data_IF_524338601527
#
_entry.id   IF_524338601527
#
_cell.length_a   1.000
_cell.length_b   1.000
_cell.length_c   1.000
_cell.angle_alpha   90.00
_cell.angle_beta   90.00
_cell.angle_gamma   90.00
#
_symmetry.space_group_name_H-M   'P 1'
#
loop_
_entity.id
_entity.type
_entity.pdbx_description
1 polymer ?
#
# COMPACT_ATOMS: atom_id res chain seq x y z
N UNK A 1 27.70 -6.40 -37.60
CA UNK A 1 27.42 -6.36 -35.85
C UNK A 1 28.16 -5.91 -34.97
N UNK A 2 28.82 -4.85 -33.77
CA UNK A 2 29.71 -5.33 -33.28
C UNK A 2 29.43 -6.17 -31.78
N UNK A 3 30.38 -7.08 -31.54
CA UNK A 3 31.00 -7.84 -30.22
C UNK A 3 30.09 -7.10 -29.66
N UNK A 4 30.51 -6.06 -29.48
CA UNK A 4 30.14 -5.14 -27.70
C UNK A 4 29.06 -4.94 -27.81
N UNK A 5 28.22 -3.98 -28.84
CA UNK A 5 27.15 -3.66 -29.20
C UNK A 5 26.05 -4.96 -28.74
N UNK A 6 26.14 -6.54 -29.56
CA UNK A 6 25.89 -7.65 -29.36
C UNK A 6 25.71 -7.92 -27.32
N UNK A 7 26.64 -8.06 -26.69
CA UNK A 7 26.53 -7.44 -25.01
C UNK A 7 25.89 -6.60 -24.66
N UNK A 8 25.85 -5.74 -25.18
CA UNK A 8 25.14 -4.77 -24.52
C UNK A 8 23.71 -4.46 -24.45
N UNK A 9 23.81 -4.78 -25.69
CA UNK A 9 22.05 -5.25 -26.11
C UNK A 9 21.35 -6.67 -25.00
N UNK A 10 22.41 -7.59 -25.09
CA UNK A 10 21.80 -8.75 -24.39
C UNK A 10 21.64 -8.70 -22.35
N UNK A 11 22.90 -7.66 -22.40
CA UNK A 11 22.72 -6.97 -20.48
C UNK A 11 21.52 -6.08 -20.41
N UNK A 12 21.26 -5.10 -21.36
CA UNK A 12 20.06 -4.32 -21.42
C UNK A 12 18.97 -4.88 -21.41
N UNK A 13 18.44 -5.94 -22.21
CA UNK A 13 17.13 -6.96 -22.07
C UNK A 13 17.13 -7.93 -21.10
N UNK A 14 18.28 -8.17 -20.68
CA UNK A 14 18.32 -9.06 -18.91
C UNK A 14 18.10 -7.74 -18.10
N UNK A 15 18.20 -6.68 -17.91
CA UNK A 15 18.09 -5.53 -16.80
C UNK A 15 16.10 -5.18 -17.29
N UNK A 16 16.24 -4.93 -17.88
CA UNK A 16 14.64 -4.61 -18.38
C UNK A 16 13.97 -5.66 -17.85
N UNK A 17 13.81 -7.01 -18.17
CA UNK A 17 13.09 -8.44 -18.01
C UNK A 17 12.99 -8.23 -16.10
N UNK A 18 14.34 -8.31 -15.86
CA UNK A 18 14.21 -7.88 -14.27
C UNK A 18 13.71 -6.86 -13.59
N UNK A 19 13.25 -5.51 -14.39
CA UNK A 19 13.26 -4.61 -13.90
C UNK A 19 11.30 -4.54 -13.68
N UNK A 20 10.91 -5.39 -15.01
CA UNK A 20 9.37 -5.66 -15.19
C UNK A 20 9.03 -6.66 -14.05
N UNK A 21 9.68 -7.36 -13.75
CA UNK A 21 9.40 -8.74 -12.74
C UNK A 21 9.32 -7.82 -11.49
N UNK A 22 9.83 -6.89 -11.01
CA UNK A 22 10.06 -6.50 -10.06
C UNK A 22 8.56 -5.28 -9.53
N UNK A 23 8.81 -4.71 -11.12
CA UNK A 23 7.14 -3.81 -11.21
C UNK A 23 5.92 -4.54 -11.06
N UNK A 24 6.13 -5.62 -11.70
CA UNK A 24 4.58 -6.80 -11.96
C UNK A 24 4.48 -7.85 -10.58
N UNK A 25 5.47 -7.77 -9.54
CA UNK A 25 5.60 -8.73 -8.28
C UNK A 25 4.48 -7.96 -7.48
N UNK A 26 3.43 -8.39 -7.16
CA UNK A 26 2.87 -8.13 -6.01
C UNK A 26 3.04 -8.51 -4.54
N UNK A 27 3.18 -7.23 -3.94
CA UNK A 27 3.53 -7.48 -2.21
C UNK A 27 2.23 -7.12 -1.46
N UNK A 28 2.30 -7.90 -0.49
CA UNK A 28 0.88 -7.78 -0.06
C UNK A 28 1.00 -7.14 1.29
N UNK A 29 -0.44 -6.28 1.57
CA UNK A 29 -0.62 -5.13 2.49
C UNK A 29 -0.54 -5.59 3.81
N UNK A 30 -0.44 -6.80 4.33
CA UNK A 30 -0.88 -6.93 5.64
C UNK A 30 0.97 -6.79 6.03
N UNK A 31 1.75 -7.21 5.04
CA UNK A 31 3.41 -7.34 5.52
C UNK A 31 3.67 -5.81 6.12
N UNK A 32 3.22 -4.45 5.08
CA UNK A 32 3.53 -3.20 5.85
C UNK A 32 2.95 -3.25 7.42
N UNK A 33 2.30 -3.67 7.81
CA UNK A 33 1.35 -3.49 9.30
C UNK A 33 2.56 -4.17 10.10
N UNK A 34 3.67 -4.07 10.68
CA UNK A 34 4.59 -4.80 11.53
C UNK A 34 3.79 -5.28 13.07
N UNK A 35 3.37 -6.43 13.04
CA UNK A 35 2.95 -7.11 14.18
C UNK A 35 3.80 -7.32 15.14
N UNK A 36 3.79 -6.10 15.89
CA UNK A 36 4.28 -5.90 17.25
C UNK A 36 3.26 -6.22 18.51
N UNK A 37 2.83 -7.39 18.41
CA UNK A 37 2.00 -8.05 19.49
C UNK A 37 2.09 -7.77 20.21
N UNK A 38 0.82 -6.67 20.39
CA UNK A 38 0.06 -5.37 21.90
C UNK A 38 -0.05 -4.38 21.45
N UNK A 39 0.70 -4.06 19.82
CA UNK A 39 0.28 -2.55 19.58
C UNK A 39 -1.48 -2.54 19.13
N UNK A 40 -1.74 -1.64 19.62
CA UNK A 40 -3.43 -1.47 19.15
C UNK A 40 -3.39 -0.98 17.02
N UNK A 41 -4.06 -1.00 16.40
CA UNK A 41 -4.46 -0.45 15.65
C UNK A 41 -5.20 0.85 15.70
N UNK A 42 -4.51 1.90 14.49
CA UNK A 42 -5.52 2.84 14.36
C UNK A 42 -6.17 3.01 12.82
N UNK A 43 -7.35 2.84 12.63
CA UNK A 43 -7.75 2.89 11.71
C UNK A 43 -8.66 4.86 10.97
N UNK A 44 -8.28 5.38 10.54
CA UNK A 44 -8.81 6.43 9.80
C UNK A 44 -9.35 6.85 8.61
N UNK A 45 -10.69 7.75 8.29
CA UNK A 45 -11.11 7.18 7.29
C UNK A 45 -11.35 9.17 6.76
N UNK A 46 -10.62 9.53 6.08
CA UNK A 46 -10.72 10.70 5.85
C UNK A 46 -11.41 11.05 4.17
N UNK A 47 -12.65 12.50 4.68
CA UNK A 47 -12.92 12.45 3.29
C UNK A 47 -12.65 13.81 2.91
N UNK A 48 -12.19 14.40 1.59
CA UNK A 48 -11.66 15.32 1.49
C UNK A 48 -11.25 15.83 2.55
N UNK A 49 -10.16 15.67 3.00
CA UNK A 49 -8.85 16.08 4.69
C UNK A 49 -9.67 16.93 5.80
N UNK A 50 -11.26 16.89 5.28
CA UNK A 50 -12.34 17.60 6.15
C UNK A 50 -12.84 17.32 7.37
N UNK A 51 -13.08 15.52 6.98
CA UNK A 51 -13.77 15.46 7.84
C UNK A 51 -12.96 13.64 8.09
N UNK A 52 -12.45 13.68 9.27
CA UNK A 52 -11.22 12.40 9.82
C UNK A 52 -12.13 11.82 11.04
N UNK A 53 -12.43 10.68 10.90
CA UNK A 53 -13.15 9.81 11.64
C UNK A 53 -11.92 8.18 12.02
N UNK A 54 -11.78 8.72 13.20
CA UNK A 54 -10.30 7.61 13.52
C UNK A 54 -10.67 6.70 14.37
N UNK A 55 -10.97 5.80 14.27
CA UNK A 55 -10.97 4.60 15.02
C UNK A 55 -9.86 3.77 15.75
N UNK A 56 -10.00 3.74 17.22
CA UNK A 56 -8.41 2.66 18.12
C UNK A 56 -8.90 1.51 17.81
N UNK A 57 -8.52 0.43 17.81
CA UNK A 57 -8.66 -0.99 18.46
C UNK A 57 -7.84 -1.81 18.45
N UNK A 58 -8.32 -2.34 20.07
CA UNK A 58 -7.43 -3.36 20.48
C UNK A 58 -6.29 -4.16 19.83
N UNK A 59 -5.59 -4.93 19.89
CA UNK A 59 -5.11 -5.91 19.56
C UNK A 59 -5.44 -7.27 19.36
N UNK A 60 -6.09 -7.60 20.55
CA UNK A 60 -6.98 -8.17 21.35
C UNK A 60 -9.01 -8.38 20.03
N UNK A 61 -9.08 -7.06 19.94
CA UNK A 61 -10.08 -6.83 19.26
C UNK A 61 -10.60 -8.13 17.60
N UNK A 62 -11.56 -8.09 18.05
CA UNK A 62 -12.16 -9.08 16.76
C UNK A 62 -11.65 -8.06 15.36
N UNK A 63 -12.20 -6.93 15.39
CA UNK A 63 -12.12 -5.83 13.92
C UNK A 63 -10.95 -5.97 14.22
N UNK A 64 -10.12 -5.76 14.35
CA UNK A 64 -8.37 -5.74 14.35
C UNK A 64 -8.06 -7.44 13.45
N UNK A 65 -8.58 -8.57 14.13
CA UNK A 65 -8.25 -9.45 13.64
C UNK A 65 -8.77 -9.89 11.85
N UNK A 66 -9.73 -9.15 11.93
CA UNK A 66 -10.70 -9.08 10.37
C UNK A 66 -9.96 -8.30 9.88
N UNK A 67 -9.71 -7.08 10.26
CA UNK A 67 -9.05 -6.08 8.93
C UNK A 67 -7.41 -6.86 8.57
N UNK A 68 -6.82 -7.26 9.44
CA UNK A 68 -5.61 -8.15 9.09
C UNK A 68 -5.87 -9.19 7.94
N UNK A 69 -7.21 -9.94 8.53
CA UNK A 69 -7.55 -10.83 7.72
C UNK A 69 -7.78 -10.42 6.04
N UNK A 70 -8.56 -9.41 6.00
CA UNK A 70 -8.90 -8.28 4.75
C UNK A 70 -7.83 -7.96 4.04
N UNK A 71 -6.85 -7.71 4.94
CA UNK A 71 -5.31 -7.02 4.23
C UNK A 71 -4.50 -8.13 4.02
N UNK A 72 -4.82 -9.42 4.15
CA UNK A 72 -4.28 -10.61 3.38
C UNK A 72 -4.57 -10.79 1.94
N UNK A 73 -5.76 -10.75 2.03
CA UNK A 73 -6.53 -10.88 0.41
C UNK A 73 -5.63 -9.85 -0.30
N UNK A 74 -5.46 -8.85 -0.10
CA UNK A 74 -4.89 -7.32 -0.93
C UNK A 74 -3.45 -7.34 -1.59
N UNK A 75 -2.92 -6.90 -2.55
CA UNK A 75 -1.60 -6.36 -2.67
C UNK A 75 -1.29 -5.49 -3.35
N UNK A 76 -0.48 -5.21 -3.26
CA UNK A 76 0.10 -3.80 -4.15
C UNK A 76 1.77 -3.74 -4.86
N UNK A 77 1.77 -2.98 -6.07
CA UNK A 77 2.86 -3.20 -6.92
C UNK A 77 3.68 -1.68 -6.71
N UNK A 78 4.65 -1.97 -6.92
CA UNK A 78 5.89 -1.49 -7.12
C UNK A 78 5.51 -0.53 -8.38
N UNK A 79 5.59 0.83 -8.41
CA UNK A 79 6.02 1.84 -9.46
C UNK A 79 7.27 2.77 -9.77
N UNK A 80 7.20 3.25 -10.78
CA UNK A 80 8.47 4.60 -10.55
C UNK A 80 8.71 5.70 -9.08
N UNK A 81 7.67 6.06 -8.77
CA UNK A 81 7.60 6.80 -7.19
C UNK A 81 7.76 5.62 -6.62
N UNK A 82 8.05 3.84 -6.29
CA UNK A 82 8.43 3.51 -5.45
C UNK A 82 10.04 3.76 -4.75
N UNK A 83 10.34 4.13 -5.90
CA UNK A 83 12.40 4.78 -6.05
C UNK A 83 12.42 5.96 -5.58
N UNK A 84 11.52 6.56 -5.36
CA UNK A 84 11.46 8.29 -4.55
C UNK A 84 10.98 8.16 -3.15
N UNK A 85 11.51 8.59 -2.32
CA UNK A 85 11.03 9.10 -0.97
C UNK A 85 10.19 10.48 -1.54
N UNK A 86 9.42 10.23 -0.66
CA UNK A 86 8.19 11.09 -0.98
C UNK A 86 7.93 11.65 0.48
N UNK A 87 7.88 12.90 0.76
CA UNK A 87 7.90 13.48 2.04
C UNK A 87 6.18 13.73 2.88
N UNK A 88 5.59 13.97 1.24
CA UNK A 88 4.10 13.79 1.83
C UNK A 88 2.80 13.42 0.96
N UNK A 89 2.03 12.71 1.42
CA UNK A 89 1.13 11.73 0.55
C UNK A 89 -0.22 13.09 0.42
N UNK A 90 -0.20 13.42 -0.98
CA UNK A 90 -1.45 14.53 -0.94
C UNK A 90 -2.47 13.74 -1.58
N UNK A 91 -2.90 12.84 -0.81
CA UNK A 91 -4.37 12.01 -1.67
C UNK A 91 -5.67 13.22 -1.95
N UNK A 92 -6.23 12.97 -3.37
CA UNK A 92 -7.29 13.76 -3.57
C UNK A 92 -8.51 12.85 -3.48
N UNK A 93 -9.40 13.19 -2.66
CA UNK A 93 -10.47 12.44 -2.00
C UNK A 93 -10.80 11.74 -0.45
N UNK A 94 -11.23 10.51 -0.73
CA UNK A 94 -11.46 9.67 0.08
C UNK A 94 -10.40 8.61 0.61
N UNK A 95 -9.33 9.00 1.55
CA UNK A 95 -8.40 8.19 2.27
C UNK A 95 -8.93 7.28 3.06
N UNK A 96 -8.15 5.65 2.80
CA UNK A 96 -8.03 5.13 4.00
C UNK A 96 -6.51 4.77 4.62
N UNK A 97 -6.27 5.16 6.29
CA UNK A 97 -5.23 5.14 6.62
C UNK A 97 -4.78 4.00 7.74
N UNK A 98 -4.43 3.57 8.07
CA UNK A 98 -4.01 2.60 9.10
C UNK A 98 -2.89 2.74 9.35
N UNK A 99 -2.76 2.53 10.42
CA UNK A 99 -0.92 2.29 11.44
C UNK A 99 -1.03 1.57 12.43
N UNK A 100 -0.18 0.76 12.87
CA UNK A 100 -0.02 -0.03 13.69
C UNK A 100 1.47 0.37 14.05
N UNK A 101 1.33 0.49 15.54
CA UNK A 101 3.17 1.44 16.38
C UNK A 101 3.70 2.27 15.23
N UNK A 102 4.94 1.91 14.74
CA UNK A 102 5.54 3.00 13.74
C UNK A 102 5.24 2.82 11.76
N UNK A 103 4.52 1.70 11.90
CA UNK A 103 4.42 1.10 10.72
C UNK A 103 3.09 1.53 10.00
N UNK A 104 2.90 2.02 8.68
CA UNK A 104 1.61 2.87 8.57
C UNK A 104 1.06 2.75 6.88
N UNK A 105 0.00 2.77 6.69
CA UNK A 105 -0.57 2.47 5.20
C UNK A 105 -1.40 3.71 5.20
N UNK A 106 -1.52 4.62 3.70
CA UNK A 106 -2.40 5.50 3.50
C UNK A 106 -2.64 5.14 2.30
N UNK A 107 -4.14 4.92 2.10
CA UNK A 107 -4.58 4.65 0.40
C UNK A 107 -5.73 5.27 0.17
N UNK A 108 -5.32 5.92 -1.01
CA UNK A 108 -6.09 6.99 -1.91
C UNK A 108 -7.24 6.20 -2.57
N UNK A 109 -8.37 6.06 -2.09
CA UNK A 109 -9.62 5.01 -2.80
C UNK A 109 -9.99 5.15 -3.85
N UNK A 110 -9.73 6.60 -4.89
CA UNK A 110 -10.42 7.06 -5.81
C UNK A 110 -9.11 6.48 -6.69
N UNK A 111 -8.00 6.88 -6.89
CA UNK A 111 -6.82 6.70 -7.62
C UNK A 111 -5.81 5.43 -7.55
N UNK A 112 -5.86 4.25 -5.86
CA UNK A 112 -5.41 3.44 -6.06
C UNK A 112 -4.16 3.04 -5.72
N UNK A 113 -3.61 5.04 -5.39
CA UNK A 113 -2.23 4.98 -5.03
C UNK A 113 -1.79 4.34 -3.68
N UNK A 114 -1.19 4.04 -3.16
CA UNK A 114 -0.84 3.34 -1.64
C UNK A 114 1.06 4.15 -1.26
N UNK A 115 0.61 5.05 -0.37
CA UNK A 115 1.52 5.32 1.18
C UNK A 115 1.98 4.47 1.80
N UNK A 116 3.46 3.98 1.60
CA UNK A 116 3.80 2.55 2.53
C UNK A 116 4.87 3.21 3.46
N UNK A 117 4.37 3.53 4.59
CA UNK A 117 5.35 4.04 6.12
C UNK A 117 6.15 2.43 6.54
N UNK A 118 7.35 2.51 6.40
CA UNK A 118 7.84 1.29 7.58
C UNK A 118 8.65 2.13 8.54
N UNK A 119 8.79 3.30 8.94
CA UNK A 119 9.56 3.58 9.66
C UNK A 119 11.39 4.24 9.31
N UNK A 120 11.61 4.01 8.13
CA UNK A 120 12.49 4.45 7.71
C UNK A 120 12.75 5.54 6.65
N UNK A 121 11.57 4.83 5.40
CA UNK A 121 11.14 5.64 4.71
C UNK A 121 10.10 5.70 3.74
N UNK A 122 9.53 6.51 3.47
CA UNK A 122 8.17 6.51 3.19
C UNK A 122 7.90 6.62 1.47
N UNK A 123 7.10 5.83 0.86
CA UNK A 123 7.68 5.23 -0.66
C UNK A 123 6.25 5.05 -1.09
N UNK A 124 5.76 5.83 -2.67
CA UNK A 124 4.29 5.39 -3.32
C UNK A 124 4.36 4.26 -3.97
N UNK A 125 3.33 3.47 -3.88
CA UNK A 125 3.00 2.06 -4.53
C UNK A 125 1.66 2.56 -5.33
N UNK A 126 0.89 0.95 -5.78
CA UNK A 126 -0.05 1.12 -6.46
C UNK A 126 -0.98 -0.16 -6.07
N UNK A 127 -2.22 0.08 -5.50
CA UNK A 127 -3.18 -1.43 -5.25
C UNK A 127 -4.03 -1.65 -7.07
N UNK A 128 -4.29 -0.59 -8.11
CA UNK A 128 -4.93 -0.70 -8.82
C UNK A 128 -3.88 -0.74 -10.05
N UNK A 129 -3.11 -1.89 -9.69
CA UNK A 129 -1.96 -1.51 -11.02
C UNK A 129 -2.17 -2.39 -11.69
N UNK A 130 -3.05 -3.36 -12.11
CA UNK A 130 -3.69 -3.98 -13.34
C UNK A 130 -5.21 -3.35 -13.73
N UNK A 131 -5.58 -2.05 -13.15
CA UNK A 131 -6.84 -1.15 -13.58
C UNK A 131 -8.08 -1.72 -12.43
N UNK A 132 -7.88 -2.48 -11.55
CA UNK A 132 -8.75 -3.21 -11.04
C UNK A 132 -9.35 -2.31 -9.68
N UNK A 133 -10.36 -2.27 -9.05
CA UNK A 133 -10.77 -1.06 -7.87
C UNK A 133 -10.75 -1.91 -6.46
N UNK A 134 -9.43 -2.28 -6.55
CA UNK A 134 -9.34 -2.74 -5.13
C UNK A 134 -9.21 -2.55 -4.05
N UNK A 135 -8.32 -0.88 -4.16
CA UNK A 135 -8.31 0.19 -3.03
C UNK A 135 -10.10 0.34 -2.31
N UNK A 136 -10.80 0.84 -3.45
CA UNK A 136 -12.30 0.60 -3.30
C UNK A 136 -12.57 0.09 -2.48
N UNK A 137 -12.93 -1.50 -2.88
CA UNK A 137 -13.16 -2.52 -2.23
C UNK A 137 -13.04 -2.50 -0.85
N UNK A 138 -11.36 -2.84 -0.64
CA UNK A 138 -10.64 -2.72 0.43
C UNK A 138 -11.56 -1.63 1.51
N UNK A 139 -11.57 -0.24 1.03
CA UNK A 139 -12.33 0.37 2.00
C UNK A 139 -13.64 0.59 2.58
N UNK A 140 -14.13 -0.09 1.34
CA UNK A 140 -15.84 -0.68 1.53
C UNK A 140 -15.94 -1.75 2.88
N UNK A 141 -15.01 -3.20 2.59
CA UNK A 141 -14.79 -3.82 3.28
C UNK A 141 -14.18 -3.61 5.25
N UNK A 142 -13.29 -2.71 5.03
CA UNK A 142 -12.87 -2.16 6.21
C UNK A 142 -14.25 -1.32 6.97
N UNK A 143 -14.70 -0.28 6.31
CA UNK A 143 -16.10 0.36 6.51
C UNK A 143 -17.09 -0.87 7.35
N UNK A 144 -17.36 -1.64 6.38
CA UNK A 144 -18.22 -2.71 7.03
C UNK A 144 -17.82 -3.36 8.37
N UNK A 145 -16.50 -3.68 8.89
CA UNK A 145 -16.13 -4.50 9.83
C UNK A 145 -16.61 -3.41 11.14
N UNK A 146 -15.63 -2.03 10.94
CA UNK A 146 -15.98 -0.88 11.49
C UNK A 146 -17.43 -0.63 11.71
N UNK A 147 -18.39 -0.57 11.32
CA UNK A 147 -19.80 -0.51 10.95
C UNK A 147 -20.31 0.67 10.93
N UNK A 148 -19.53 1.27 9.67
CA UNK A 148 -19.91 2.53 9.30
C UNK A 148 -20.15 2.92 7.84
#
# INVERSE_FOLDING_TARGET
>A
MNKYLKRTLVVASVMIIIFSIIMLWPLPLRKVLRQETDTAMTVSLSDNDTNISSFSLSASSVEYRRIMEILEDYSYHCTWYSFIPHESFTGHGENLIIYTGNSGLVIDTASGRVFVDRGTAEHTYRMNYLGQNDSAKLTAQIKKVLKI
#
